data_IF_948977405434
#
_entry.id   IF_948977405434
#
_cell.length_a   1.000
_cell.length_b   1.000
_cell.length_c   1.000
_cell.angle_alpha   90.00
_cell.angle_beta   90.00
_cell.angle_gamma   90.00
#
_symmetry.space_group_name_H-M   'P 1'
#
loop_
_entity.id
_entity.type
_entity.pdbx_description
1 polymer ?
#
# COMPACT_ATOMS: atom_id res chain seq x y z
N UNK A 1 39.08 50.67 -3.72
CA UNK A 1 39.26 49.19 -4.07
C UNK A 1 38.17 49.00 -5.14
N UNK A 2 38.77 48.68 -5.97
CA UNK A 2 38.10 48.29 -7.93
C UNK A 2 36.93 47.86 -7.69
N UNK A 3 35.88 48.31 -8.54
CA UNK A 3 34.35 48.03 -8.86
C UNK A 3 34.10 46.40 -9.05
N UNK A 4 35.55 45.65 -9.89
CA UNK A 4 35.65 44.39 -9.98
C UNK A 4 35.93 43.23 -8.90
N UNK A 5 36.48 44.00 -7.99
CA UNK A 5 36.26 43.32 -6.52
C UNK A 5 35.55 43.42 -5.69
N UNK A 6 34.34 44.42 -5.92
CA UNK A 6 33.15 44.52 -5.18
C UNK A 6 31.72 43.35 -6.02
N UNK A 7 32.08 43.69 -7.03
CA UNK A 7 31.07 42.45 -8.23
C UNK A 7 31.67 41.17 -7.56
N UNK A 8 32.70 40.76 -7.54
CA UNK A 8 33.28 39.35 -7.03
C UNK A 8 32.59 39.42 -5.74
N UNK A 9 33.08 39.90 -5.10
CA UNK A 9 32.54 39.54 -3.76
C UNK A 9 31.15 39.30 -3.50
N UNK A 10 30.01 40.25 -4.03
CA UNK A 10 28.45 40.05 -4.34
C UNK A 10 28.23 38.73 -4.92
N UNK A 11 28.80 37.86 -6.14
CA UNK A 11 28.82 37.05 -6.81
C UNK A 11 28.99 35.78 -5.85
N UNK A 12 30.23 35.76 -5.23
CA UNK A 12 30.22 34.69 -4.01
C UNK A 12 29.25 34.15 -3.05
N UNK A 13 28.27 35.57 -2.35
CA UNK A 13 27.59 36.02 -1.48
C UNK A 13 26.14 35.30 -2.10
N UNK A 14 25.81 35.26 -3.39
CA UNK A 14 25.00 34.73 -4.34
C UNK A 14 24.49 32.75 -3.98
N UNK A 15 26.01 32.54 -4.28
CA UNK A 15 26.07 31.02 -4.30
C UNK A 15 26.06 30.66 -3.39
N UNK A 16 26.34 31.23 -2.03
CA UNK A 16 26.59 30.66 -0.46
C UNK A 16 25.07 31.11 -0.14
N UNK A 17 23.97 31.48 -0.73
CA UNK A 17 22.76 31.46 -0.39
C UNK A 17 21.86 30.16 -1.46
N UNK A 18 22.46 29.56 -2.01
CA UNK A 18 21.74 28.52 -3.02
C UNK A 18 21.86 27.36 -2.79
N UNK A 19 22.01 26.33 -1.48
CA UNK A 19 21.90 25.38 -1.03
C UNK A 19 20.98 25.61 0.34
N UNK A 20 19.55 25.78 -0.38
CA UNK A 20 18.18 25.04 0.23
C UNK A 20 18.27 23.88 0.19
N UNK A 21 18.73 22.51 0.78
CA UNK A 21 18.57 21.28 0.47
C UNK A 21 17.25 20.87 1.42
N UNK A 22 16.17 21.03 1.00
CA UNK A 22 14.76 20.35 1.45
C UNK A 22 15.66 18.51 1.80
N UNK A 23 16.18 18.74 3.12
CA UNK A 23 16.57 17.73 3.52
C UNK A 23 15.07 16.65 3.80
N UNK A 24 14.53 15.88 3.37
CA UNK A 24 13.51 15.43 3.80
C UNK A 24 13.55 15.04 5.08
N UNK A 25 13.08 15.65 6.07
CA UNK A 25 12.69 15.51 7.32
C UNK A 25 12.07 14.64 8.19
N UNK A 26 12.82 13.35 7.98
CA UNK A 26 12.96 11.75 7.97
C UNK A 26 13.00 12.00 9.84
N UNK A 27 12.20 12.78 10.29
CA UNK A 27 11.64 12.47 11.61
C UNK A 27 11.10 10.76 12.15
N UNK A 28 12.16 9.87 12.80
CA UNK A 28 11.24 8.67 13.33
C UNK A 28 10.05 9.20 13.76
N UNK A 29 9.08 8.81 13.19
CA UNK A 29 7.80 8.70 13.21
C UNK A 29 7.46 8.87 14.92
N UNK A 30 6.98 10.07 15.62
CA UNK A 30 6.35 9.70 16.79
C UNK A 30 5.45 8.81 16.70
N UNK A 31 5.52 7.90 17.76
CA UNK A 31 4.55 6.80 18.15
C UNK A 31 3.68 7.39 18.56
N UNK A 32 2.38 8.28 17.88
CA UNK A 32 1.40 8.48 18.51
C UNK A 32 0.29 7.11 19.03
N UNK A 33 0.09 6.91 20.69
CA UNK A 33 -0.27 5.41 20.85
C UNK A 33 -2.13 5.82 20.71
N UNK A 34 -2.44 6.44 19.60
CA UNK A 34 -3.61 6.86 18.55
C UNK A 34 -4.14 5.18 17.92
N UNK A 35 -4.90 4.75 18.43
CA UNK A 35 -5.40 3.57 18.15
C UNK A 35 -5.49 3.38 16.45
N UNK A 36 -5.08 2.27 16.03
CA UNK A 36 -5.14 2.03 14.29
C UNK A 36 -6.33 1.89 13.79
N UNK A 37 -7.03 2.25 13.17
CA UNK A 37 -8.88 2.01 12.76
C UNK A 37 -8.46 1.23 10.75
N UNK A 38 -9.11 0.44 10.83
CA UNK A 38 -8.58 -0.76 9.88
C UNK A 38 -10.12 -0.54 9.38
N UNK A 39 -10.19 -0.02 7.89
CA UNK A 39 -10.96 -0.42 6.43
C UNK A 39 -10.58 -2.10 5.93
N UNK A 40 -11.38 -2.93 6.88
CA UNK A 40 -11.53 -4.35 5.50
C UNK A 40 -12.08 -4.00 3.78
N UNK A 41 -11.64 -3.89 3.08
CA UNK A 41 -12.14 -3.65 1.85
C UNK A 41 -11.77 -4.87 1.25
N UNK A 42 -13.06 -5.61 1.02
CA UNK A 42 -13.60 -6.78 0.20
C UNK A 42 -13.80 -6.01 -1.31
N UNK A 43 -12.80 -6.78 -2.33
CA UNK A 43 -13.45 -6.72 -3.73
C UNK A 43 -14.42 -7.69 -3.97
N UNK A 44 -15.19 -7.40 -4.88
CA UNK A 44 -16.19 -8.22 -5.67
C UNK A 44 -15.50 -9.52 -5.94
N UNK A 45 -14.83 -9.96 -6.18
CA UNK A 45 -14.65 -11.68 -6.46
C UNK A 45 -14.29 -12.76 -5.14
N UNK A 46 -13.79 -11.99 -3.84
CA UNK A 46 -13.32 -12.62 -2.61
C UNK A 46 -14.79 -12.90 -2.20
N UNK A 47 -15.02 -14.78 -1.63
CA UNK A 47 -15.75 -15.28 -1.13
C UNK A 47 -16.50 -14.77 0.75
N UNK A 48 -17.95 -14.11 0.80
CA UNK A 48 -18.28 -13.33 2.04
C UNK A 48 -17.44 -14.34 3.04
N UNK A 49 -17.48 -15.80 2.98
CA UNK A 49 -16.90 -16.69 4.00
C UNK A 49 -14.94 -16.05 4.37
N UNK A 50 -14.96 -15.94 3.76
CA UNK A 50 -13.45 -15.79 3.85
C UNK A 50 -13.47 -14.38 4.11
N UNK A 51 -14.06 -13.19 3.59
CA UNK A 51 -13.57 -11.93 4.64
C UNK A 51 -14.25 -12.00 5.73
N UNK A 52 -14.85 -12.97 6.38
CA UNK A 52 -16.02 -12.89 7.59
C UNK A 52 -14.60 -13.72 8.35
N UNK A 53 -13.93 -14.87 7.68
CA UNK A 53 -12.71 -15.42 8.58
C UNK A 53 -11.45 -14.21 8.72
N UNK A 54 -10.95 -13.43 7.94
CA UNK A 54 -10.28 -12.72 8.49
C UNK A 54 -10.85 -11.57 9.06
N UNK A 55 -11.47 -10.81 9.20
CA UNK A 55 -12.35 -9.83 10.29
C UNK A 55 -12.41 -10.46 11.43
N UNK A 56 -12.72 -12.32 11.87
CA UNK A 56 -13.19 -12.82 12.89
C UNK A 56 -11.65 -12.87 13.41
N UNK A 57 -10.53 -13.07 12.64
CA UNK A 57 -9.19 -12.90 12.90
C UNK A 57 -8.79 -11.50 13.54
N UNK A 58 -8.41 -10.80 12.81
CA UNK A 58 -8.15 -9.33 12.92
C UNK A 58 -8.84 -8.63 14.24
N UNK A 59 -10.09 -8.63 14.18
CA UNK A 59 -10.91 -8.25 15.53
C UNK A 59 -10.34 -8.75 16.98
N UNK A 60 -9.76 -9.44 17.07
CA UNK A 60 -8.86 -9.59 18.11
C UNK A 60 -7.74 -9.25 18.74
N UNK A 61 -7.15 -8.62 17.64
CA UNK A 61 -5.81 -7.80 17.72
C UNK A 61 -5.93 -6.21 17.80
N UNK A 62 -7.07 -5.77 16.61
CA UNK A 62 -7.36 -4.73 16.31
C UNK A 62 -8.66 -4.43 16.88
N UNK A 63 -9.34 -3.88 17.40
CA UNK A 63 -10.46 -3.62 17.66
C UNK A 63 -11.06 -3.09 16.76
N UNK A 64 -10.72 -1.91 16.23
CA UNK A 64 -11.61 -0.34 15.38
C UNK A 64 -11.33 -1.26 13.72
N UNK A 65 -11.81 -2.33 13.72
CA UNK A 65 -11.53 -2.80 12.00
C UNK A 65 -13.51 -2.67 11.52
N UNK A 66 -13.75 -2.38 10.73
CA UNK A 66 -14.38 -2.38 10.23
C UNK A 66 -14.79 -3.08 8.89
N UNK A 67 -15.52 -3.87 8.01
CA UNK A 67 -15.87 -4.20 6.80
C UNK A 67 -16.63 -3.46 5.66
N UNK A 68 -15.88 -3.23 5.09
CA UNK A 68 -16.10 -2.00 3.90
C UNK A 68 -17.46 -2.82 3.03
N UNK A 69 -18.29 -1.95 2.18
CA UNK A 69 -19.09 -1.94 0.94
C UNK A 69 -17.65 -3.09 0.03
N UNK A 70 -18.33 -4.03 -0.31
CA UNK A 70 -17.29 -4.30 -1.86
C UNK A 70 -17.52 -3.77 -2.90
N UNK A 71 -15.77 -3.45 -3.38
CA UNK A 71 -15.67 -2.70 -4.09
C UNK A 71 -15.02 -3.62 -5.62
N UNK A 72 -15.15 -3.27 -6.83
CA UNK A 72 -14.44 -3.53 -7.98
C UNK A 72 -13.00 -3.69 -8.36
N UNK A 73 -12.44 -4.50 -8.61
CA UNK A 73 -10.87 -4.24 -8.59
C UNK A 73 -10.71 -3.06 -9.96
N UNK A 74 -9.73 -2.24 -9.61
CA UNK A 74 -9.72 -1.38 -11.08
C UNK A 74 -9.26 -1.60 -12.11
N UNK A 75 -9.90 -1.68 -13.16
CA UNK A 75 -9.53 -1.81 -14.45
C UNK A 75 -8.12 -1.69 -14.85
N UNK A 76 -7.73 -0.41 -13.99
CA UNK A 76 -6.30 0.22 -15.11
C UNK A 76 -4.72 -1.26 -14.32
N UNK A 77 -5.67 -1.89 -12.98
CA UNK A 77 -4.82 -3.02 -12.73
C UNK A 77 -4.66 -3.92 -13.53
N UNK A 78 -5.78 -4.29 -14.17
CA UNK A 78 -5.83 -5.59 -15.18
C UNK A 78 -4.87 -6.21 -16.36
N UNK A 79 -4.07 -7.25 -16.23
CA UNK A 79 -3.64 -7.80 -17.28
C UNK A 79 -4.02 -8.77 -17.93
N UNK A 80 -4.52 -8.51 -18.97
CA UNK A 80 -5.06 -9.65 -19.66
C UNK A 80 -4.37 -10.93 -19.99
N UNK A 81 -3.18 -10.61 -20.45
CA UNK A 81 -2.51 -12.21 -21.00
C UNK A 81 -2.33 -12.73 -20.09
N UNK A 82 -2.30 -12.79 -18.70
CA UNK A 82 -2.13 -13.91 -18.15
C UNK A 82 -3.41 -13.92 -16.64
N UNK A 83 -4.53 -12.87 -16.86
CA UNK A 83 -5.53 -12.71 -15.89
C UNK A 83 -5.19 -12.53 -14.50
N UNK A 84 -4.44 -11.53 -14.03
CA UNK A 84 -3.38 -11.17 -13.01
C UNK A 84 -3.31 -9.38 -12.98
N UNK A 85 -3.71 -9.15 -11.23
CA UNK A 85 -3.87 -7.60 -11.43
C UNK A 85 -2.40 -7.11 -10.83
N UNK A 86 -2.18 -6.07 -11.27
CA UNK A 86 -0.86 -5.20 -10.36
C UNK A 86 -1.36 -4.78 -9.52
N UNK A 87 -0.55 -5.40 -8.32
CA UNK A 87 -0.72 -5.03 -6.59
C UNK A 87 -0.31 -3.25 -6.48
N UNK A 88 0.54 -2.37 -7.25
CA UNK A 88 0.93 -1.17 -7.10
C UNK A 88 -0.24 -0.51 -7.73
N UNK A 89 -0.77 -0.71 -8.40
CA UNK A 89 -2.27 0.09 -8.79
C UNK A 89 -3.85 -0.28 -8.10
N UNK A 90 -3.71 -1.39 -7.50
CA UNK A 90 -4.60 -1.64 -6.54
C UNK A 90 -4.40 -0.74 -5.33
N UNK A 91 -3.13 -0.64 -4.77
CA UNK A 91 -2.84 -0.29 -3.01
C UNK A 91 -2.54 1.38 -3.40
N UNK A 92 -2.36 1.71 -4.93
CA UNK A 92 -2.17 3.17 -4.94
C UNK A 92 -4.05 3.74 -4.87
N UNK A 93 -5.20 2.51 -5.49
CA UNK A 93 -6.31 3.16 -5.49
C UNK A 93 -6.81 3.62 -4.52
N UNK A 94 -6.28 2.26 -3.40
CA UNK A 94 -7.02 2.46 -2.18
C UNK A 94 -6.70 3.45 -1.42
N UNK A 95 -5.23 3.91 -1.28
CA UNK A 95 -4.90 4.69 -0.69
C UNK A 95 -5.35 6.00 -0.84
N UNK A 96 -5.94 6.16 -2.22
CA UNK A 96 -6.64 7.81 -2.54
C UNK A 96 -7.81 7.81 -1.84
N UNK A 97 -8.70 6.44 -1.53
CA UNK A 97 -9.66 6.56 -0.97
C UNK A 97 -9.66 6.22 0.37
N UNK A 98 -8.42 5.96 1.44
CA UNK A 98 -8.21 5.52 2.60
C UNK A 98 -8.45 7.27 3.45
N UNK A 99 -9.20 7.35 4.44
CA UNK A 99 -8.99 8.05 5.35
C UNK A 99 -8.47 8.79 6.16
N UNK A 100 -8.04 9.67 6.62
CA UNK A 100 -6.27 10.21 7.39
C UNK A 100 -6.26 9.48 9.07
N UNK A 101 -5.85 8.85 9.30
CA UNK A 101 -5.80 8.04 10.44
C UNK A 101 -6.32 6.47 10.10
N UNK A 102 -7.02 5.85 9.13
CA UNK A 102 -6.79 4.99 8.60
C UNK A 102 -5.61 3.95 7.77
N UNK A 103 -6.12 2.81 7.72
CA UNK A 103 -5.13 1.88 6.83
C UNK A 103 -6.31 1.04 6.39
N UNK A 104 -6.26 1.01 5.21
CA UNK A 104 -7.22 -0.01 4.14
C UNK A 104 -6.38 -0.93 4.20
N UNK A 105 -7.36 -2.38 4.52
CA UNK A 105 -6.49 -3.68 3.72
C UNK A 105 -7.57 -4.31 2.53
N UNK A 106 -7.26 -4.28 1.42
CA UNK A 106 -7.81 -5.16 0.48
C UNK A 106 -7.89 -6.53 0.41
N UNK A 107 -9.26 -7.28 0.10
CA UNK A 107 -9.22 -8.34 0.03
C UNK A 107 -9.77 -8.95 -1.86
N UNK A 108 -9.26 -10.01 -2.22
CA UNK A 108 -9.21 -10.53 -3.47
C UNK A 108 -8.50 -11.91 -3.57
N UNK A 109 -9.42 -12.59 -4.53
CA UNK A 109 -9.10 -14.04 -4.82
C UNK A 109 -8.24 -14.03 -6.35
N UNK A 110 -8.64 -12.90 -6.85
CA UNK A 110 -7.24 -12.91 -7.91
C UNK A 110 -6.00 -12.79 -7.63
N UNK A 111 -5.29 -13.61 -8.46
CA UNK A 111 -3.88 -13.61 -8.50
C UNK A 111 -3.38 -12.10 -8.70
N UNK A 112 -2.39 -11.52 -8.20
CA UNK A 112 -1.66 -10.52 -8.03
C UNK A 112 -0.55 -10.48 -8.02
N UNK A 113 0.21 -9.47 -8.88
CA UNK A 113 1.71 -9.32 -9.09
C UNK A 113 2.03 -7.93 -8.93
N UNK A 114 3.57 -8.01 -8.86
CA UNK A 114 4.69 -6.40 -8.72
C UNK A 114 5.68 -6.89 -9.67
N UNK A 115 6.64 -5.50 -9.90
CA UNK A 115 7.73 -5.62 -10.47
C UNK A 115 8.76 -5.96 -9.38
N UNK A 116 9.55 -7.53 -9.46
CA UNK A 116 10.41 -7.46 -8.18
C UNK A 116 12.00 -7.07 -9.57
N UNK A 117 12.94 -6.36 -9.17
CA UNK A 117 13.99 -6.04 -9.92
C UNK A 117 13.74 -5.99 -11.61
N UNK A 118 14.32 -6.96 -12.23
CA UNK A 118 14.17 -7.68 -13.90
C UNK A 118 12.76 -8.31 -14.37
N UNK A 119 12.57 -8.37 -13.00
CA UNK A 119 10.94 -9.51 -13.36
C UNK A 119 9.39 -8.42 -12.99
N UNK A 120 9.16 -8.11 -14.38
CA UNK A 120 7.96 -7.93 -14.50
C UNK A 120 6.69 -8.10 -14.10
N UNK A 121 6.62 -9.37 -13.99
CA UNK A 121 4.94 -10.19 -13.68
C UNK A 121 5.38 -11.08 -12.32
N UNK A 122 5.99 -10.45 -11.07
CA UNK A 122 6.23 -11.27 -10.43
C UNK A 122 5.16 -11.94 -9.23
N UNK A 123 4.45 -12.71 -9.38
CA UNK A 123 3.45 -12.99 -8.95
C UNK A 123 3.57 -13.11 -6.87
N UNK A 124 2.38 -12.40 -6.19
CA UNK A 124 2.65 -12.07 -4.78
C UNK A 124 1.50 -12.72 -3.96
N UNK A 125 1.18 -12.39 -2.94
CA UNK A 125 0.33 -12.68 -1.67
C UNK A 125 -0.36 -11.66 -1.48
N UNK A 126 0.64 -10.78 -1.44
CA UNK A 126 0.11 -9.34 -0.80
C UNK A 126 1.23 -8.33 -0.96
N UNK A 127 0.85 -7.03 -1.09
CA UNK A 127 1.98 -6.07 -1.16
C UNK A 127 1.02 -4.73 -0.27
N UNK A 128 2.17 -4.01 0.54
CA UNK A 128 1.31 -2.88 1.11
C UNK A 128 2.77 -1.94 1.45
N UNK A 129 2.04 -0.76 1.26
CA UNK A 129 3.32 0.52 1.49
C UNK A 129 3.40 0.22 2.59
N UNK A 130 5.33 0.99 2.81
CA UNK A 130 5.81 0.86 4.26
C UNK A 130 6.79 1.85 3.70
N UNK A 131 6.70 2.93 4.61
CA UNK A 131 5.53 3.52 5.52
C UNK A 131 4.71 4.11 4.76
N UNK A 132 2.84 3.79 5.24
CA UNK A 132 1.65 4.24 4.24
C UNK A 132 0.18 3.52 4.75
N UNK A 133 -0.66 3.63 4.23
CA UNK A 133 -1.92 3.26 4.68
C UNK A 133 -3.06 2.68 4.00
N UNK A 134 -2.49 1.64 2.85
CA UNK A 134 -2.77 1.27 2.39
C UNK A 134 -2.08 -0.44 1.72
N UNK A 135 -2.86 -1.46 1.86
CA UNK A 135 -2.01 -2.84 1.58
C UNK A 135 -3.31 -3.73 0.78
N UNK A 136 -2.91 -4.59 0.46
CA UNK A 136 -3.72 -5.75 -0.49
C UNK A 136 -3.12 -7.28 -0.27
N UNK A 137 -4.24 -8.05 -0.14
CA UNK A 137 -4.22 -9.36 0.47
C UNK A 137 -4.85 -10.28 -0.78
N UNK A 138 -4.21 -11.15 -1.65
CA UNK A 138 -4.67 -12.09 -2.17
C UNK A 138 -4.57 -13.60 -1.63
N UNK A 139 -6.00 -14.27 -1.58
CA UNK A 139 -6.16 -15.45 -1.68
C UNK A 139 -5.97 -16.93 -2.40
N UNK A 140 -5.53 -15.95 -3.71
CA UNK A 140 -5.27 -16.85 -4.74
C UNK A 140 -3.77 -17.96 -4.72
N UNK A 141 -2.80 -17.71 -4.37
CA UNK A 141 -1.57 -18.32 -3.85
C UNK A 141 -1.36 -19.00 -2.35
N UNK A 142 -2.93 -18.41 -1.43
CA UNK A 142 -3.02 -19.05 -0.19
C UNK A 142 -3.77 -20.55 -0.65
N UNK A 143 -4.47 -20.93 -0.98
CA UNK A 143 -5.46 -21.93 -1.65
C UNK A 143 -4.43 -23.05 -2.02
N UNK A 144 -3.72 -24.00 -1.18
CA UNK A 144 -3.15 -24.77 -1.81
C UNK A 144 -3.98 -26.02 -2.47
N UNK A 145 -3.33 -26.20 -3.42
CA UNK A 145 -4.54 -27.38 -4.10
C UNK A 145 -4.16 -28.54 -3.69
N UNK A 146 -4.01 -28.80 -2.16
CA UNK A 146 -4.16 -30.37 -1.52
C UNK A 146 -5.07 -29.80 -0.22
N UNK A 147 -6.12 -30.31 -0.29
CA UNK A 147 -6.95 -31.15 1.14
C UNK A 147 -7.71 -30.07 1.03
N UNK A 148 -9.14 -30.01 -0.29
CA UNK A 148 -10.21 -29.66 0.50
C UNK A 148 -11.44 -30.80 1.66
N UNK A 149 -10.42 -31.59 2.26
CA UNK A 149 -11.11 -32.66 3.48
C UNK A 149 -10.72 -31.94 4.51
N UNK A 150 -9.96 -31.38 4.96
CA UNK A 150 -9.36 -31.24 6.29
C UNK A 150 -10.06 -29.68 6.73
N UNK A 151 -10.46 -28.82 6.06
CA UNK A 151 -10.90 -27.44 6.82
C UNK A 151 -12.19 -27.27 7.52
N UNK A 152 -13.04 -28.27 7.67
CA UNK A 152 -13.63 -28.66 8.64
C UNK A 152 -13.61 -28.95 10.17
N UNK A 153 -12.20 -29.30 10.62
CA UNK A 153 -11.95 -30.16 11.86
C UNK A 153 -10.92 -29.17 12.92
#
# INVERSE_FOLDING_TARGET
>A
MSAIKVIALLLIVIIINSCSNKAADNKPGEETNSPVIIDLQPFADIAEEQVNYVYSRLVKIYPNITIKKRLLLPAAAYYEKRNRYKADTIINHLRKQTPDGHVTMGLTSKDIRHTKGNVSDYGLMGLAYQPGKSGVVSYFRLSNKTDQSNFLS
#
